data_IF_217720452675
#
_entry.id   IF_217720452675
#
_cell.length_a   1.000
_cell.length_b   1.000
_cell.length_c   1.000
_cell.angle_alpha   90.00
_cell.angle_beta   90.00
_cell.angle_gamma   90.00
#
_symmetry.space_group_name_H-M   'P 1'
#
loop_
_entity.id
_entity.type
_entity.pdbx_description
1 polymer ?
#
# COMPACT_ATOMS: atom_id res chain seq x y z
N UNK A 1 -13.25 31.60 -2.27
CA UNK A 1 -13.99 30.58 -2.56
C UNK A 1 -12.66 29.55 -2.55
N UNK A 2 -12.39 28.30 -1.59
CA UNK A 2 -11.72 27.99 -1.67
C UNK A 2 -11.41 26.43 -0.81
N UNK A 3 -13.07 26.45 -0.73
CA UNK A 3 -12.86 25.12 0.07
C UNK A 3 -12.91 23.70 -0.30
N UNK A 4 -12.28 23.15 -1.70
CA UNK A 4 -12.85 22.10 -2.06
C UNK A 4 -11.36 21.58 -2.62
N UNK A 5 -9.95 22.09 -2.94
CA UNK A 5 -8.92 21.42 -3.06
C UNK A 5 -8.58 20.80 -1.53
N UNK A 6 -8.31 19.35 -2.17
CA UNK A 6 -7.15 18.80 -0.76
C UNK A 6 -7.38 17.99 0.15
N UNK A 7 -8.16 17.65 0.02
CA UNK A 7 -8.82 15.91 1.41
C UNK A 7 -8.72 14.61 0.59
N UNK A 8 -7.78 14.33 -1.36
CA UNK A 8 -7.55 13.49 -1.75
C UNK A 8 -5.79 13.16 -1.71
N UNK A 9 -4.95 13.76 -0.93
CA UNK A 9 -3.98 14.22 -1.08
C UNK A 9 -2.80 13.49 -0.42
N UNK A 10 -3.05 13.73 1.01
CA UNK A 10 -3.08 13.35 2.99
C UNK A 10 -3.54 11.73 2.84
N UNK A 11 -3.14 10.66 3.53
CA UNK A 11 -3.07 9.97 3.56
C UNK A 11 -2.88 10.05 5.25
N UNK A 12 -3.87 9.33 6.14
CA UNK A 12 -3.41 9.27 7.59
C UNK A 12 -2.41 7.96 7.97
N UNK A 13 -1.01 8.37 8.43
CA UNK A 13 -0.31 7.37 8.98
C UNK A 13 -0.85 5.65 9.80
N UNK A 14 -1.56 5.84 10.73
CA UNK A 14 -2.64 5.19 11.51
C UNK A 14 -3.56 4.36 10.57
N UNK A 15 -4.05 4.91 9.27
CA UNK A 15 -4.71 4.18 8.54
C UNK A 15 -3.99 3.41 7.91
N UNK A 16 -3.01 3.96 7.30
CA UNK A 16 -2.31 3.16 6.34
C UNK A 16 -1.58 1.35 7.02
N UNK A 17 -1.24 2.10 8.84
CA UNK A 17 -0.74 0.25 9.31
C UNK A 17 -1.82 -0.23 9.74
N UNK A 18 -2.80 0.37 9.48
CA UNK A 18 -3.98 -0.71 10.16
C UNK A 18 -4.74 -1.68 8.42
N UNK A 19 -4.36 -0.52 7.58
CA UNK A 19 -4.59 -1.38 6.16
C UNK A 19 -2.97 -2.48 5.78
N UNK A 20 -2.14 -2.53 6.25
CA UNK A 20 -1.07 -3.01 6.43
C UNK A 20 -1.01 -4.72 7.31
N UNK A 21 -1.85 -3.99 8.38
CA UNK A 21 -2.09 -5.64 9.43
C UNK A 21 -3.35 -6.49 8.67
N UNK A 22 -4.66 -5.66 7.74
CA UNK A 22 -5.35 -6.46 7.09
C UNK A 22 -4.39 -7.32 5.87
N UNK A 23 -3.50 -6.90 5.51
CA UNK A 23 -2.80 -7.46 4.51
C UNK A 23 -2.17 -8.48 4.70
N UNK A 24 -1.26 -8.31 5.55
CA UNK A 24 -0.33 -9.19 6.36
C UNK A 24 -1.39 -10.48 6.53
N UNK A 25 -2.29 -10.15 7.40
CA UNK A 25 -3.51 -11.22 7.71
C UNK A 25 -4.10 -11.95 6.21
N UNK A 26 -4.28 -11.37 5.44
CA UNK A 26 -4.85 -12.21 4.06
C UNK A 26 -3.85 -12.75 3.23
N UNK A 27 -2.63 -11.91 3.31
CA UNK A 27 -1.53 -12.82 2.91
C UNK A 27 -1.75 -14.30 3.72
N UNK A 28 -1.30 -13.90 4.86
CA UNK A 28 -0.84 -15.41 5.41
C UNK A 28 -2.11 -16.32 5.21
N UNK A 29 -3.16 -16.09 5.16
CA UNK A 29 -4.18 -16.73 5.17
C UNK A 29 -4.75 -17.02 3.47
N UNK A 30 -3.96 -16.28 2.97
CA UNK A 30 -4.26 -17.02 1.55
C UNK A 30 -3.09 -18.13 1.16
N UNK A 31 -2.11 -18.06 1.68
CA UNK A 31 -0.76 -19.12 1.38
C UNK A 31 -0.94 -20.30 2.07
N UNK A 32 -1.74 -20.45 3.38
CA UNK A 32 -1.69 -20.95 4.17
C UNK A 32 -2.96 -22.37 3.52
N UNK A 33 -3.75 -21.44 3.37
CA UNK A 33 -5.04 -22.09 3.02
C UNK A 33 -5.11 -22.77 1.35
N UNK A 34 -3.67 -22.01 0.24
CA UNK A 34 -3.47 -22.60 -1.01
C UNK A 34 -4.61 -21.59 -2.16
N UNK A 35 -5.61 -20.74 -1.22
CA UNK A 35 -6.61 -20.16 -1.65
C UNK A 35 -6.24 -19.16 -3.28
N UNK A 36 -6.26 -19.54 -4.12
CA UNK A 36 -5.87 -18.46 -5.54
C UNK A 36 -6.49 -17.35 -5.02
N UNK A 37 -8.35 -17.20 -4.77
CA UNK A 37 -9.13 -16.51 -4.97
C UNK A 37 -9.12 -15.13 -4.25
N UNK A 38 -8.13 -16.10 -2.80
CA UNK A 38 -7.84 -14.27 -1.94
C UNK A 38 -7.02 -13.74 -2.15
N UNK A 39 -6.36 -14.25 -3.36
CA UNK A 39 -4.56 -13.72 -3.63
C UNK A 39 -5.48 -12.67 -4.78
N UNK A 40 -6.07 -13.04 -5.81
CA UNK A 40 -6.58 -12.28 -6.49
C UNK A 40 -7.56 -11.42 -5.78
N UNK A 41 -8.22 -11.13 -4.91
CA UNK A 41 -8.76 -10.96 -4.03
C UNK A 41 -8.09 -9.28 -3.59
N UNK A 42 -7.11 -10.10 -3.23
CA UNK A 42 -6.24 -8.45 -2.50
C UNK A 42 -5.35 -8.44 -3.66
N UNK A 43 -4.99 -8.74 -5.01
CA UNK A 43 -4.12 -8.20 -6.25
C UNK A 43 -5.68 -7.41 -6.65
N UNK A 44 -7.04 -7.53 -6.63
CA UNK A 44 -7.71 -6.22 -6.86
C UNK A 44 -8.02 -5.12 -5.81
N UNK A 45 -7.86 -5.22 -4.45
CA UNK A 45 -7.83 -4.63 -3.62
C UNK A 45 -6.58 -3.27 -3.97
N UNK A 46 -5.65 -4.20 -3.86
CA UNK A 46 -3.88 -3.60 -4.16
C UNK A 46 -4.12 -2.36 -5.98
N UNK A 47 -5.13 -2.89 -6.54
CA UNK A 47 -5.05 -1.95 -7.87
C UNK A 47 -6.30 -1.00 -7.74
N UNK A 48 -7.31 -1.62 -6.95
CA UNK A 48 -8.12 -0.53 -6.50
C UNK A 48 -7.23 0.92 -5.54
N UNK A 49 -6.64 0.54 -4.98
CA UNK A 49 -5.86 1.31 -4.01
C UNK A 49 -4.72 1.97 -4.97
N UNK A 50 -4.19 1.59 -5.94
CA UNK A 50 -2.94 2.23 -7.03
C UNK A 50 -3.75 3.06 -7.92
N UNK A 51 -4.66 2.85 -8.70
CA UNK A 51 -5.74 3.75 -9.53
C UNK A 51 -6.31 5.07 -8.41
N UNK A 52 -6.12 5.09 -7.06
CA UNK A 52 -6.34 6.19 -6.68
C UNK A 52 -7.88 6.08 -5.76
N UNK A 53 -8.56 5.39 -7.06
CA UNK A 53 -10.19 4.72 -6.32
C UNK A 53 -10.41 4.20 -4.62
N UNK A 54 -10.32 5.81 -3.82
CA UNK A 54 -10.12 5.47 -2.43
C UNK A 54 -11.45 4.74 -2.03
N UNK A 55 -12.33 4.44 -2.96
CA UNK A 55 -13.72 3.17 -2.39
C UNK A 55 -12.55 1.48 -2.44
N UNK A 56 -11.98 1.53 -1.79
CA UNK A 56 -11.57 0.19 -1.41
C UNK A 56 -11.95 0.07 0.12
N UNK A 57 -13.12 -1.25 0.28
CA UNK A 57 -13.57 -1.61 1.43
C UNK A 57 -12.63 -1.77 2.07
N UNK A 58 -11.53 -1.79 2.51
CA UNK A 58 -10.25 -2.04 3.27
C UNK A 58 -9.84 -0.25 3.89
N UNK A 59 -9.80 0.51 2.89
CA UNK A 59 -9.50 1.78 3.53
C UNK A 59 -10.75 2.59 4.06
N UNK A 60 -11.72 2.53 3.72
CA UNK A 60 -12.95 2.66 4.10
C UNK A 60 -13.37 2.18 5.63
N UNK A 61 -12.81 0.76 6.25
CA UNK A 61 -12.59 0.29 7.57
C UNK A 61 -11.38 0.64 8.50
N UNK A 62 -10.54 1.07 7.54
CA UNK A 62 -9.21 1.16 8.18
C UNK A 62 -9.35 2.55 8.58
N UNK A 63 -10.63 3.40 8.03
CA UNK A 63 -10.46 5.12 8.62
C UNK A 63 -11.67 4.94 9.29
N UNK A 64 -12.63 4.28 9.34
CA UNK A 64 -13.56 4.13 10.47
C UNK A 64 -12.45 3.32 11.80
N UNK A 65 -11.91 2.50 11.77
CA UNK A 65 -10.88 2.08 12.88
C UNK A 65 -9.55 2.98 13.39
N UNK A 66 -9.28 4.10 12.45
CA UNK A 66 -8.23 5.33 12.69
C UNK A 66 -9.13 6.22 13.24
N UNK A 67 -10.48 6.48 12.61
CA UNK A 67 -11.14 7.86 13.54
C UNK A 67 -11.85 7.10 14.95
N UNK A 68 -11.70 5.91 15.55
CA UNK A 68 -11.81 5.32 16.65
C UNK A 68 -10.57 5.56 17.55
N UNK A 69 -9.53 5.02 17.19
CA UNK A 69 -8.45 4.76 17.83
C UNK A 69 -7.53 6.33 17.32
N UNK A 70 -7.76 7.47 18.56
CA UNK A 70 -7.05 9.08 18.60
C UNK A 70 -5.45 8.44 18.47
N UNK A 71 -4.94 8.34 17.48
CA UNK A 71 -3.50 8.32 17.35
C UNK A 71 -3.46 10.13 16.65
N UNK A 72 -2.52 10.40 16.91
CA UNK A 72 -2.23 11.75 16.63
C UNK A 72 -1.79 11.41 14.84
N UNK A 73 -2.67 12.63 13.98
CA UNK A 73 -2.63 11.65 12.64
C UNK A 73 -1.98 12.89 11.75
N UNK A 74 -0.77 12.16 11.51
CA UNK A 74 0.25 12.46 10.55
C UNK A 74 -0.06 12.26 9.37
N UNK A 75 -0.17 13.70 8.18
CA UNK A 75 -0.96 13.18 6.85
C UNK A 75 0.33 13.02 5.57
N UNK A 76 0.51 11.99 5.38
CA UNK A 76 1.47 11.68 4.04
C UNK A 76 1.32 11.53 3.08
N UNK A 77 1.81 12.05 2.22
CA UNK A 77 1.24 11.82 0.86
C UNK A 77 0.52 11.06 0.43
N UNK A 78 -0.09 10.72 -0.84
CA UNK A 78 -0.91 10.19 -1.33
C UNK A 78 -0.45 9.41 -2.48
N UNK A 79 1.06 10.26 -3.42
CA UNK A 79 1.00 9.69 -4.32
C UNK A 79 2.38 8.59 -4.14
N UNK A 80 3.22 8.29 -3.16
CA UNK A 80 4.65 7.31 -3.24
C UNK A 80 3.65 6.07 -2.32
N UNK A 81 2.61 6.13 -1.77
CA UNK A 81 1.61 4.97 -1.21
C UNK A 81 0.70 4.18 -2.08
N UNK A 82 0.60 5.23 -3.10
CA UNK A 82 -0.29 4.86 -4.07
C UNK A 82 0.85 3.83 -5.56
N UNK A 83 2.25 4.42 -5.22
CA UNK A 83 3.61 3.59 -5.86
C UNK A 83 3.73 1.85 -5.01
N UNK A 84 3.46 2.49 -3.56
CA UNK A 84 3.53 0.99 -2.88
C UNK A 84 2.67 0.16 -3.13
N UNK A 85 1.48 0.78 -2.96
CA UNK A 85 0.51 -0.14 -3.40
C UNK A 85 0.41 -1.30 -5.15
N UNK A 86 0.89 -0.24 -6.34
CA UNK A 86 1.27 -0.77 -7.48
C UNK A 86 2.02 -1.73 -7.70
N UNK A 87 3.02 -1.56 -6.66
CA UNK A 87 4.53 -2.51 -6.00
C UNK A 87 3.41 -3.89 -5.63
N UNK A 88 3.11 -3.63 -4.88
CA UNK A 88 2.18 -4.87 -3.58
C UNK A 88 1.25 -5.38 -4.49
N UNK A 89 0.49 -4.88 -5.77
CA UNK A 89 -0.57 -5.48 -6.68
C UNK A 89 0.64 -6.60 -7.83
N UNK A 90 1.79 -5.98 -8.26
CA UNK A 90 2.59 -6.51 -9.11
C UNK A 90 2.52 -8.12 -8.37
N UNK A 91 3.97 -7.73 -7.37
CA UNK A 91 4.16 -8.80 -6.12
C UNK A 91 2.77 -9.82 -5.74
N UNK A 92 1.28 -9.79 -6.11
CA UNK A 92 0.34 -10.10 -5.34
C UNK A 92 0.25 -11.48 -6.72
N UNK A 93 0.48 -10.40 -7.85
CA UNK A 93 -0.29 -11.48 -9.10
C UNK A 93 0.91 -12.15 -9.17
N UNK A 94 2.47 -11.96 -8.79
CA UNK A 94 3.53 -13.06 -8.90
C UNK A 94 3.64 -13.69 -8.27
N UNK A 95 2.82 -14.19 -7.24
CA UNK A 95 3.09 -15.06 -6.24
C UNK A 95 1.71 -15.78 -6.56
N UNK A 96 0.74 -15.20 -7.01
CA UNK A 96 -0.64 -16.33 -7.65
C UNK A 96 -0.14 -17.32 -8.81
N UNK A 97 0.93 -16.39 -9.36
CA UNK A 97 0.84 -17.44 -10.61
C UNK A 97 2.47 -18.35 -10.43
N UNK A 98 3.00 -17.96 -9.37
CA UNK A 98 4.28 -18.80 -8.64
C UNK A 98 3.63 -19.76 -7.44
N UNK A 99 2.70 -20.01 -7.26
CA UNK A 99 2.10 -19.99 -5.78
C UNK A 99 2.93 -21.86 -5.69
N UNK A 100 3.02 -22.47 -6.48
CA UNK A 100 3.10 -23.90 -6.21
C UNK A 100 5.12 -23.83 -5.90
N UNK A 101 5.97 -22.75 -6.50
CA UNK A 101 6.73 -22.69 -6.34
C UNK A 101 7.83 -21.80 -5.19
N UNK A 102 8.94 -22.24 -4.76
CA UNK A 102 9.88 -21.27 -3.96
C UNK A 102 9.47 -19.97 -4.14
N UNK A 103 9.71 -20.08 -5.15
CA UNK A 103 10.20 -18.50 -5.51
C UNK A 103 8.48 -17.77 -5.13
N UNK A 104 7.28 -18.66 -4.95
CA UNK A 104 5.80 -17.76 -4.57
C UNK A 104 6.13 -17.80 -3.22
N UNK A 105 6.69 -18.54 -2.33
CA UNK A 105 7.10 -17.74 -1.08
C UNK A 105 7.67 -17.27 -0.23
N UNK A 106 8.97 -17.40 -1.25
CA UNK A 106 10.11 -16.15 -1.03
C UNK A 106 9.27 -14.43 -1.22
N UNK A 107 8.33 -14.50 -2.36
CA UNK A 107 8.16 -13.13 -2.30
C UNK A 107 6.83 -12.83 -1.39
N UNK A 108 6.22 -14.29 -1.22
CA UNK A 108 5.17 -13.76 0.32
C UNK A 108 5.66 -13.81 1.48
N UNK A 109 6.83 -14.29 1.74
CA UNK A 109 7.68 -13.55 2.92
C UNK A 109 7.75 -12.52 3.02
N UNK A 110 8.53 -11.89 1.80
CA UNK A 110 8.84 -10.74 1.34
C UNK A 110 8.17 -9.65 1.73
N UNK A 111 6.96 -10.09 0.77
CA UNK A 111 5.73 -8.67 1.15
C UNK A 111 5.09 -8.72 2.61
N UNK A 112 5.01 -9.91 3.33
CA UNK A 112 4.73 -9.89 4.98
C UNK A 112 6.00 -9.22 5.78
N UNK A 113 6.77 -9.43 5.11
CA UNK A 113 8.05 -8.62 6.09
C UNK A 113 8.23 -7.12 5.96
N UNK A 114 7.74 -6.48 4.52
CA UNK A 114 7.39 -5.27 4.35
C UNK A 114 6.53 -4.49 4.72
N UNK A 115 5.17 -5.03 4.94
CA UNK A 115 4.37 -4.82 5.00
C UNK A 115 4.13 -4.81 7.07
N UNK A 116 5.04 -5.85 7.65
CA UNK A 116 5.10 -5.70 8.61
C UNK A 116 5.60 -4.53 9.30
N UNK A 117 6.83 -4.27 8.58
CA UNK A 117 7.55 -2.87 9.48
C UNK A 117 6.43 -1.74 8.96
N UNK A 118 5.42 -1.78 8.01
CA UNK A 118 4.64 -0.72 8.15
C UNK A 118 3.68 -0.39 9.04
N UNK A 119 3.36 -1.70 9.52
CA UNK A 119 2.21 -1.91 10.74
C UNK A 119 2.95 -1.73 11.74
N UNK A 120 4.41 -2.12 11.90
CA UNK A 120 4.96 -1.93 13.45
C UNK A 120 5.73 -0.41 13.44
N UNK A 121 6.62 0.00 12.73
CA UNK A 121 7.66 1.31 12.58
C UNK A 121 6.67 2.49 11.69
N UNK A 122 5.48 2.08 11.19
CA UNK A 122 5.12 3.53 9.99
C UNK A 122 5.90 3.65 9.28
N UNK A 123 7.03 2.93 8.75
CA UNK A 123 7.95 2.91 7.57
C UNK A 123 7.77 2.20 6.51
N UNK A 124 6.83 2.84 5.36
CA UNK A 124 6.58 2.06 4.15
C UNK A 124 7.80 2.19 3.21
N UNK A 125 8.93 1.25 3.08
CA UNK A 125 9.87 1.18 2.37
C UNK A 125 9.50 2.04 0.73
N UNK A 126 8.34 1.45 0.19
CA UNK A 126 8.02 1.54 -1.26
C UNK A 126 7.88 3.67 -1.46
N UNK A 127 7.71 4.04 -0.27
CA UNK A 127 7.44 5.63 0.14
C UNK A 127 8.86 6.22 0.11
N UNK A 128 10.05 5.38 0.62
CA UNK A 128 11.16 5.77 0.78
C UNK A 128 12.05 5.36 -1.08
N UNK A 129 11.74 4.56 -1.64
CA UNK A 129 12.14 4.52 -2.78
C UNK A 129 11.69 5.71 -3.98
N UNK A 130 10.28 5.34 -3.49
CA UNK A 130 9.72 6.53 -4.37
C UNK A 130 10.27 8.08 -4.18
N UNK A 131 10.84 8.30 -2.96
CA UNK A 131 10.99 9.93 -2.28
C UNK A 131 12.60 9.87 -2.96
N UNK A 132 13.71 8.78 -3.03
CA UNK A 132 14.90 8.44 -3.73
C UNK A 132 14.86 8.90 -4.72
N UNK A 133 14.04 7.89 -5.59
CA UNK A 133 13.84 7.70 -6.97
C UNK A 133 13.37 8.74 -7.96
N UNK A 134 11.69 9.24 -7.55
CA UNK A 134 10.90 9.77 -8.29
C UNK A 134 11.14 11.27 -8.16
N UNK A 135 11.62 11.87 -6.86
CA UNK A 135 11.77 12.95 -6.33
C UNK A 135 12.98 13.85 -7.27
N UNK A 136 14.09 13.24 -7.35
CA UNK A 136 15.10 13.88 -8.00
C UNK A 136 14.46 14.11 -9.01
N UNK A 137 14.25 13.09 -10.00
CA UNK A 137 13.82 13.12 -11.63
C UNK A 137 12.57 13.92 -11.54
N UNK A 138 11.98 13.99 -10.65
CA UNK A 138 10.86 15.05 -11.03
C UNK A 138 11.66 16.71 -10.48
N UNK A 139 12.24 17.07 -9.86
CA UNK A 139 12.92 17.73 -9.60
C UNK A 139 13.69 18.68 -11.02
N UNK A 140 14.83 17.35 -11.54
CA UNK A 140 15.67 17.44 -12.87
C UNK A 140 14.22 17.86 -14.22
N UNK A 141 13.49 17.41 -14.09
CA UNK A 141 12.58 18.08 -15.19
C UNK A 141 11.78 19.41 -15.12
N UNK A 142 11.03 19.93 -13.91
CA UNK A 142 10.47 20.81 -13.34
C UNK A 142 11.55 21.62 -13.63
N UNK A 143 12.88 21.85 -13.20
CA UNK A 143 13.98 22.77 -13.15
C UNK A 143 14.72 22.67 -14.67
N UNK A 144 13.78 22.24 -15.99
CA UNK A 144 14.56 22.28 -17.09
C UNK A 144 14.27 23.66 -17.61
N UNK A 145 15.22 24.70 -18.31
CA UNK A 145 14.71 25.87 -18.69
C UNK A 145 13.69 25.84 -20.01
N UNK A 146 13.27 26.37 -19.97
CA UNK A 146 11.57 26.63 -20.75
C UNK A 146 12.19 27.31 -21.92
#
# INVERSE_FOLDING_TARGET
>A
MGKFANKNIYIDDSASSIVAYQVILITVFGIHFQQQWLLLFLAFDFLLRATGLFASPLYFVAKKVSEFLYFEKKPVFAGPKRFAAMLGFVMTILIAFSYDSQIGIFLGITLIALASLESVFQVCVGCYIFNFLIVPIQNKFNNSPK
#
